data_IF_411378588716
#
_entry.id   IF_411378588716
#
_cell.length_a   1.000
_cell.length_b   1.000
_cell.length_c   1.000
_cell.angle_alpha   90.00
_cell.angle_beta   90.00
_cell.angle_gamma   90.00
#
_symmetry.space_group_name_H-M   'P 1'
#
loop_
_entity.id
_entity.type
_entity.pdbx_description
1 polymer ?
#
# COMPACT_ATOMS: atom_id res chain seq x y z
N UNK A 1 1.90 12.61 2.96
CA UNK A 1 0.91 11.69 2.37
C UNK A 1 0.09 10.87 3.63
N UNK A 2 -1.30 10.60 3.23
CA UNK A 2 -1.56 9.33 4.09
C UNK A 2 -1.95 8.18 2.77
N UNK A 3 -2.07 6.99 3.49
CA UNK A 3 -2.62 5.94 2.40
C UNK A 3 -3.35 4.72 3.38
N UNK A 4 -4.22 4.32 2.65
CA UNK A 4 -4.84 3.30 3.25
C UNK A 4 -5.25 1.95 2.01
N UNK A 5 -5.15 0.65 2.35
CA UNK A 5 -5.56 -0.39 1.83
C UNK A 5 -6.92 -0.51 1.60
N UNK A 6 -8.00 -0.58 0.89
CA UNK A 6 -9.40 -1.08 0.96
C UNK A 6 -9.32 -2.34 0.49
N UNK A 7 -9.70 -3.17 1.90
CA UNK A 7 -9.86 -4.33 2.17
C UNK A 7 -10.29 -5.27 0.72
N UNK A 8 -11.89 -4.84 0.66
CA UNK A 8 -12.45 -5.13 -0.50
C UNK A 8 -12.22 -5.55 -2.19
N UNK A 9 -11.44 -4.94 -2.58
CA UNK A 9 -10.33 -4.91 -3.45
C UNK A 9 -9.29 -5.25 -3.51
N UNK A 10 -8.68 -5.25 -2.44
CA UNK A 10 -6.97 -6.20 -2.27
C UNK A 10 -7.21 -7.69 -2.44
N UNK A 11 -6.24 -7.91 -3.15
CA UNK A 11 -6.13 -9.60 -3.73
C UNK A 11 -5.04 -10.06 -2.92
N UNK A 12 -3.96 -9.88 -2.23
CA UNK A 12 -3.00 -10.17 -1.50
C UNK A 12 -1.95 -10.70 -2.95
N UNK A 13 -2.00 -9.85 -4.14
CA UNK A 13 -1.14 -10.00 -4.86
C UNK A 13 0.17 -9.45 -4.09
N UNK A 14 0.38 -8.87 -2.96
CA UNK A 14 1.49 -8.55 -2.76
C UNK A 14 2.86 -7.35 -3.18
N UNK A 15 1.92 -7.10 -4.57
CA UNK A 15 3.09 -5.85 -4.93
C UNK A 15 3.35 -4.92 -4.80
N UNK A 16 2.59 -4.48 -4.07
CA UNK A 16 2.92 -3.22 -3.05
C UNK A 16 3.98 -3.26 -1.67
N UNK A 17 3.86 -4.67 -1.05
CA UNK A 17 5.12 -4.96 -0.09
C UNK A 17 6.56 -5.33 -1.31
N UNK A 18 6.40 -5.68 -2.41
CA UNK A 18 7.65 -5.93 -2.87
C UNK A 18 7.90 -3.99 -2.98
N UNK A 19 7.48 -3.49 -3.73
CA UNK A 19 7.54 -2.40 -4.05
C UNK A 19 8.21 -1.31 -2.97
N UNK A 20 7.06 -1.51 -1.49
CA UNK A 20 7.34 -0.35 -0.36
C UNK A 20 7.32 -1.21 0.54
N UNK A 21 8.05 -2.37 1.14
CA UNK A 21 8.12 -3.05 2.10
C UNK A 21 7.94 -2.27 3.68
N UNK A 22 8.49 -0.87 3.45
CA UNK A 22 8.96 -0.18 4.61
C UNK A 22 7.88 1.06 4.80
N UNK A 23 6.57 0.74 4.12
CA UNK A 23 4.91 0.78 4.27
C UNK A 23 4.11 0.02 4.20
N UNK A 24 4.34 -0.86 3.21
CA UNK A 24 3.48 -1.99 3.18
C UNK A 24 3.77 -3.12 3.93
N UNK A 25 3.00 -4.37 4.62
CA UNK A 25 3.16 -5.59 5.04
C UNK A 25 1.77 -6.58 4.58
N UNK A 26 1.87 -7.49 4.36
CA UNK A 26 1.65 -8.96 4.22
C UNK A 26 0.56 -9.11 5.76
N UNK A 27 -0.59 -8.69 5.50
CA UNK A 27 -1.52 -8.59 7.21
C UNK A 27 -2.21 -10.22 7.54
N UNK A 28 -2.46 -10.51 8.54
CA UNK A 28 -3.15 -12.20 8.82
C UNK A 28 -4.52 -12.23 8.31
N UNK A 29 -5.06 -11.62 7.04
CA UNK A 29 -6.25 -11.61 6.42
C UNK A 29 -6.49 -11.69 5.29
N UNK A 30 -5.05 -12.50 4.64
CA UNK A 30 -4.65 -12.06 3.02
C UNK A 30 -4.94 -10.44 2.41
N UNK A 31 -4.88 -9.83 3.38
CA UNK A 31 -5.15 -8.31 3.38
C UNK A 31 -4.12 -7.76 3.48
N UNK A 32 -3.52 -6.58 2.60
CA UNK A 32 -2.15 -6.34 3.03
C UNK A 32 -2.48 -4.81 3.51
N UNK A 33 -1.52 -4.47 4.66
CA UNK A 33 -1.71 -3.43 5.98
C UNK A 33 -0.52 -2.40 5.62
N UNK A 34 -1.07 -1.30 6.32
CA UNK A 34 0.13 -0.29 6.15
C UNK A 34 0.77 -0.29 7.67
N UNK A 35 1.79 -0.28 7.58
CA UNK A 35 2.82 0.24 8.59
C UNK A 35 2.90 1.48 9.80
N UNK A 36 2.55 2.52 8.50
CA UNK A 36 2.79 4.24 9.31
C UNK A 36 1.75 4.52 8.86
N UNK A 37 1.10 5.75 9.90
CA UNK A 37 -0.17 6.20 9.53
C UNK A 37 0.38 7.62 8.69
N UNK A 38 1.34 7.67 8.88
CA UNK A 38 1.65 8.84 7.68
C UNK A 38 2.69 8.96 6.80
N UNK A 39 3.08 8.69 5.66
CA UNK A 39 4.38 7.99 4.48
C UNK A 39 5.36 9.56 4.78
N UNK A 40 6.64 9.27 4.85
CA UNK A 40 7.67 9.87 5.14
C UNK A 40 8.23 10.19 3.75
N UNK A 41 8.77 11.46 3.50
CA UNK A 41 8.77 11.69 2.47
C UNK A 41 9.92 11.13 1.08
N UNK A 42 10.74 10.49 2.06
CA UNK A 42 11.40 9.43 1.59
C UNK A 42 10.84 7.99 0.50
N UNK A 43 9.22 8.00 0.68
CA UNK A 43 8.87 6.61 0.37
C UNK A 43 7.82 7.19 -0.24
N UNK A 44 7.38 8.80 -0.64
CA UNK A 44 6.06 9.12 -0.98
C UNK A 44 5.93 8.62 -2.88
N UNK A 45 7.30 8.52 -3.40
CA UNK A 45 7.69 7.90 -4.72
C UNK A 45 7.28 6.47 -4.79
N UNK A 46 7.36 5.90 -3.63
CA UNK A 46 7.42 4.52 -3.39
C UNK A 46 5.59 3.72 -3.40
N UNK A 47 5.58 4.83 -2.43
CA UNK A 47 3.36 5.01 -2.72
C UNK A 47 2.77 4.86 -3.91
N UNK A 48 3.14 5.86 -4.27
CA UNK A 48 2.72 6.39 -5.63
C UNK A 48 2.91 5.12 -6.53
N UNK A 49 3.79 4.73 -7.07
CA UNK A 49 4.33 3.55 -7.87
C UNK A 49 3.55 2.53 -7.16
N UNK A 50 3.58 1.80 -6.37
CA UNK A 50 2.48 0.94 -5.36
C UNK A 50 0.94 1.02 -5.99
N UNK A 51 0.43 1.97 -5.72
CA UNK A 51 -0.74 2.11 -5.88
C UNK A 51 -0.99 1.95 -7.50
N UNK A 52 0.09 2.79 -8.27
CA UNK A 52 -0.41 2.62 -9.90
C UNK A 52 -0.03 1.39 -9.82
N UNK A 53 1.00 0.72 -9.68
CA UNK A 53 1.13 -0.91 -9.90
C UNK A 53 0.12 -1.67 -9.15
N UNK A 54 -0.84 -1.51 -8.40
CA UNK A 54 -2.16 -2.39 -7.92
C UNK A 54 -2.74 -3.09 -8.95
N UNK A 55 -3.24 -4.20 -9.45
CA UNK A 55 -3.81 -4.48 -10.21
C UNK A 55 -5.52 -3.90 -10.35
N UNK A 56 -5.72 -4.00 -8.72
CA UNK A 56 -7.02 -4.47 -8.47
C UNK A 56 -7.56 -2.29 -7.50
N UNK A 57 -6.49 -1.68 -8.10
CA UNK A 57 -6.47 -0.18 -7.39
C UNK A 57 -6.66 -0.25 -5.86
N UNK A 58 -6.55 -0.65 -5.32
CA UNK A 58 -7.14 -1.52 -4.06
C UNK A 58 -6.21 0.04 -2.71
N UNK A 59 -4.93 0.66 -3.35
CA UNK A 59 -4.33 1.28 -2.53
C UNK A 59 -4.90 2.87 -2.44
N UNK A 60 -5.45 3.35 -1.63
CA UNK A 60 -6.13 5.14 -1.66
C UNK A 60 -5.09 5.95 -1.04
N UNK A 61 -4.91 7.18 -1.91
CA UNK A 61 -3.90 8.10 -1.27
C UNK A 61 -5.19 8.79 -0.72
N UNK A 62 -4.58 9.60 0.17
CA UNK A 62 -5.51 10.66 0.66
C UNK A 62 -4.10 11.84 1.06
N UNK A 63 -4.23 12.94 0.40
CA UNK A 63 -3.42 14.26 0.91
C UNK A 63 -3.80 15.23 2.18
#
# INVERSE_FOLDING_TARGET
MKVRVDDTLCTACEVCVDTCPDVFEMGDEDVVTVKVDTVPEEFEDDVQESAESCPCEAILIDE
#
